data_IF_559995217616
#
_entry.id   IF_559995217616
#
_cell.length_a   1.000
_cell.length_b   1.000
_cell.length_c   1.000
_cell.angle_alpha   90.00
_cell.angle_beta   90.00
_cell.angle_gamma   90.00
#
_symmetry.space_group_name_H-M   'P 1'
#
loop_
_entity.id
_entity.type
_entity.pdbx_description
1 polymer ?
#
# COMPACT_ATOMS: atom_id res chain seq x y z
N UNK A 1 -6.98 12.34 -10.73
CA UNK A 1 -7.45 10.83 -11.59
C UNK A 1 -6.70 9.79 -10.76
N UNK A 2 -5.56 10.05 -10.17
CA UNK A 2 -4.82 8.69 -9.66
C UNK A 2 -5.45 8.60 -8.24
N UNK A 3 -5.63 9.09 -7.40
CA UNK A 3 -6.53 9.52 -6.30
C UNK A 3 -8.27 8.43 -6.74
N UNK A 4 -8.74 9.06 -7.35
CA UNK A 4 -10.14 8.22 -7.55
C UNK A 4 -9.87 6.84 -8.13
N UNK A 5 -8.62 6.69 -8.74
CA UNK A 5 -8.59 5.26 -9.35
C UNK A 5 -8.16 4.38 -7.76
N UNK A 6 -6.86 4.91 -6.95
CA UNK A 6 -7.11 4.14 -6.21
C UNK A 6 -7.97 4.09 -4.78
N UNK A 7 -9.15 5.21 -5.41
CA UNK A 7 -9.76 4.74 -4.21
C UNK A 7 -11.01 3.93 -5.24
N UNK A 8 -11.25 3.80 -5.69
CA UNK A 8 -12.29 2.70 -6.24
C UNK A 8 -11.35 1.26 -6.37
N UNK A 9 -9.95 1.24 -5.98
CA UNK A 9 -9.26 -0.15 -6.27
C UNK A 9 -9.33 -1.24 -4.79
N UNK A 10 -9.62 0.08 -3.66
CA UNK A 10 -9.34 -0.39 -2.72
C UNK A 10 -10.85 -0.44 -2.30
N UNK A 11 -12.10 0.33 -2.77
CA UNK A 11 -13.03 0.06 -2.47
C UNK A 11 -13.61 -1.62 -3.11
N UNK A 12 -13.24 -1.49 -4.09
CA UNK A 12 -13.25 -3.01 -4.87
C UNK A 12 -12.77 -4.30 -3.83
N UNK A 13 -12.02 -4.28 -2.81
CA UNK A 13 -11.58 -5.15 -2.11
C UNK A 13 -12.40 -5.04 -1.32
N UNK A 14 -12.97 -4.33 -0.81
CA UNK A 14 -13.63 -4.13 0.61
C UNK A 14 -15.01 -4.75 0.49
N UNK A 15 -15.34 -4.60 -0.97
CA UNK A 15 -16.67 -4.78 -1.42
C UNK A 15 -16.99 -6.80 -1.77
N UNK A 16 -15.83 -6.66 -2.62
CA UNK A 16 -15.69 -8.36 -2.91
C UNK A 16 -15.52 -9.02 -1.73
N UNK A 17 -14.83 -9.00 -0.82
CA UNK A 17 -15.04 -9.40 0.62
C UNK A 17 -16.03 -9.73 1.66
N UNK A 18 -16.56 -8.31 1.73
CA UNK A 18 -17.75 -8.10 2.12
C UNK A 18 -18.64 -9.22 1.42
N UNK A 19 -19.19 -9.66 0.13
CA UNK A 19 -19.81 -10.34 -0.75
C UNK A 19 -20.08 -11.87 -0.59
N UNK A 20 -18.29 -12.07 -0.50
CA UNK A 20 -17.86 -13.58 -0.80
C UNK A 20 -17.28 -13.57 0.73
N UNK A 21 -17.92 -14.55 1.28
CA UNK A 21 -17.62 -14.73 3.18
C UNK A 21 -16.77 -15.68 2.79
N UNK A 22 -16.14 -16.97 1.65
CA UNK A 22 -15.59 -17.68 1.01
C UNK A 22 -13.89 -17.11 0.92
N UNK A 23 -13.89 -15.68 0.76
CA UNK A 23 -12.55 -14.83 0.77
C UNK A 23 -11.86 -14.51 2.62
N UNK A 24 -12.87 -14.22 3.46
CA UNK A 24 -12.85 -14.22 4.85
C UNK A 24 -12.16 -15.22 5.52
N UNK A 25 -12.74 -16.48 5.10
CA UNK A 25 -12.09 -17.83 5.58
C UNK A 25 -11.10 -17.83 5.20
N UNK A 26 -10.32 -17.33 3.91
CA UNK A 26 -8.81 -17.76 3.63
C UNK A 26 -7.85 -17.01 4.08
N UNK A 27 -6.62 -17.26 5.27
CA UNK A 27 -5.85 -16.79 5.26
C UNK A 27 -4.80 -15.89 5.30
N UNK A 28 -4.96 -15.80 3.75
CA UNK A 28 -3.98 -15.11 2.87
C UNK A 28 -5.23 -13.77 2.73
N UNK A 29 -6.28 -14.02 2.47
CA UNK A 29 -7.08 -13.04 1.84
C UNK A 29 -7.34 -11.97 2.98
N UNK A 30 -6.97 -12.34 4.34
CA UNK A 30 -7.14 -11.43 5.43
C UNK A 30 -6.06 -10.18 5.38
N UNK A 31 -5.00 -10.93 5.22
CA UNK A 31 -3.80 -9.92 5.07
C UNK A 31 -4.06 -9.03 3.93
N UNK A 32 -3.90 -9.39 3.01
CA UNK A 32 -4.32 -9.04 1.73
C UNK A 32 -5.42 -7.68 2.51
N UNK A 33 -6.59 -7.73 2.66
CA UNK A 33 -7.38 -7.00 3.40
C UNK A 33 -6.99 -5.83 4.43
N UNK A 34 -6.21 -6.14 5.36
CA UNK A 34 -5.22 -5.79 6.21
C UNK A 34 -4.33 -4.31 5.43
N UNK A 35 -3.85 -4.88 3.96
CA UNK A 35 -2.81 -4.20 3.32
C UNK A 35 -3.94 -3.05 2.83
N UNK A 36 -5.18 -3.50 2.10
CA UNK A 36 -5.82 -2.75 1.31
C UNK A 36 -7.06 -1.22 2.45
N UNK A 37 -6.52 -1.74 3.70
CA UNK A 37 -6.87 -1.12 4.73
C UNK A 37 -6.44 0.45 5.05
N UNK A 38 -4.77 -0.25 4.84
CA UNK A 38 -4.16 0.57 5.17
C UNK A 38 -3.31 1.75 4.47
N UNK A 39 -3.39 0.91 3.17
CA UNK A 39 -3.99 1.70 1.51
C UNK A 39 -5.09 2.84 1.96
N UNK A 40 -5.91 2.16 2.06
CA UNK A 40 -7.37 3.27 1.82
C UNK A 40 -6.66 4.63 2.86
N UNK A 41 -6.43 3.89 4.10
CA UNK A 41 -6.22 5.20 5.10
C UNK A 41 -5.05 6.48 5.01
N UNK A 42 -4.26 5.52 3.47
CA UNK A 42 -3.20 6.39 3.10
C UNK A 42 -3.51 8.07 2.20
N UNK A 43 -5.05 7.14 1.40
CA UNK A 43 -5.30 7.60 0.07
C UNK A 43 -6.66 8.67 0.61
N UNK A 44 -6.87 8.50 1.92
CA UNK A 44 -7.74 9.53 2.80
C UNK A 44 -6.90 10.80 3.12
N UNK A 45 -5.59 10.43 3.70
CA UNK A 45 -4.76 11.89 4.20
C UNK A 45 -4.06 12.25 2.82
N UNK A 46 -4.01 11.52 1.64
CA UNK A 46 -3.04 12.80 0.79
C UNK A 46 -3.92 13.70 0.46
N UNK A 47 -5.27 14.19 0.46
CA UNK A 47 -5.72 14.92 0.26
C UNK A 47 -5.62 16.31 0.80
N UNK A 48 -5.11 16.11 2.18
CA UNK A 48 -5.20 16.70 3.11
C UNK A 48 -3.65 17.71 3.11
N UNK A 49 -2.57 16.55 2.34
CA UNK A 49 -1.45 17.28 2.05
C UNK A 49 -1.21 18.48 0.74
N UNK A 50 -2.06 17.70 -0.06
CA UNK A 50 -2.04 18.71 -1.37
C UNK A 50 -2.59 19.61 -1.07
N UNK A 51 -3.93 19.84 -0.23
CA UNK A 51 -4.73 21.13 0.24
C UNK A 51 -3.44 22.07 0.90
N UNK A 52 -2.80 21.70 1.55
CA UNK A 52 -1.66 22.52 2.17
C UNK A 52 -0.74 22.75 1.25
N UNK A 53 -0.08 21.86 0.76
CA UNK A 53 1.02 22.58 -0.52
C UNK A 53 0.65 23.33 -1.32
N UNK A 54 -1.05 23.09 -1.75
CA UNK A 54 -1.37 24.49 -2.88
C UNK A 54 -1.68 25.89 -1.78
N UNK A 55 -2.31 25.62 -0.99
CA UNK A 55 -2.57 26.93 0.11
C UNK A 55 -1.35 27.70 0.63
N UNK A 56 -0.17 26.48 0.22
CA UNK A 56 1.57 27.05 1.01
C UNK A 56 1.15 27.25 2.16
N UNK A 57 -0.15 26.52 3.21
CA UNK A 57 -0.40 26.60 4.52
C UNK A 57 -1.05 25.39 5.04
N UNK A 58 -0.50 25.43 6.64
CA UNK A 58 -1.08 24.26 7.11
C UNK A 58 -1.98 24.92 8.16
N UNK A 59 -3.39 24.87 7.97
CA UNK A 59 -4.84 25.39 9.13
C UNK A 59 -4.48 25.18 10.51
N UNK A 60 -4.05 23.67 10.64
CA UNK A 60 -4.16 23.44 11.89
C UNK A 60 -3.10 23.61 12.82
N UNK A 61 -3.02 22.86 13.98
CA UNK A 61 -2.32 22.99 15.26
C UNK A 61 -0.79 22.03 14.58
N UNK A 62 0.47 22.46 15.66
CA UNK A 62 1.29 21.43 15.73
C UNK A 62 1.12 20.40 16.35
N UNK A 63 0.02 20.18 17.11
CA UNK A 63 -0.37 18.39 17.18
C UNK A 63 -1.34 17.88 16.28
N UNK A 64 -1.81 18.38 15.65
CA UNK A 64 -2.63 17.93 14.23
C UNK A 64 -1.54 17.66 13.65
N UNK A 65 -0.61 18.28 13.21
CA UNK A 65 0.71 18.21 12.22
C UNK A 65 1.32 16.40 12.53
N UNK A 66 1.76 16.77 13.80
CA UNK A 66 2.16 15.36 14.36
C UNK A 66 1.51 14.37 14.75
N UNK A 67 0.28 14.21 14.85
CA UNK A 67 -0.92 13.18 14.29
C UNK A 67 -1.10 13.20 12.88
N UNK A 68 -1.23 13.72 11.89
CA UNK A 68 -1.01 13.64 10.47
C UNK A 68 -0.05 12.63 9.71
N UNK A 69 1.23 12.99 10.61
CA UNK A 69 2.73 12.62 9.88
C UNK A 69 2.61 11.13 10.50
N UNK A 70 2.40 11.05 11.65
CA UNK A 70 2.16 9.91 12.67
C UNK A 70 1.05 8.88 11.48
N UNK A 71 -0.07 9.19 11.30
CA UNK A 71 -0.76 8.64 10.76
C UNK A 71 -0.29 7.86 9.17
N UNK A 72 0.43 9.09 8.53
CA UNK A 72 1.30 8.68 7.51
C UNK A 72 2.19 7.46 7.27
N UNK A 73 2.85 7.84 8.23
CA UNK A 73 3.90 6.86 8.50
C UNK A 73 3.49 5.50 9.18
N UNK A 74 2.24 5.24 9.85
CA UNK A 74 2.19 4.47 10.47
C UNK A 74 0.99 3.27 9.20
N UNK A 75 0.37 4.30 8.43
CA UNK A 75 -0.30 3.58 7.65
C UNK A 75 0.34 3.13 6.07
N UNK A 76 1.45 3.22 6.15
CA UNK A 76 2.84 3.45 5.25
C UNK A 76 3.43 2.07 5.84
N UNK A 77 3.70 2.20 6.97
CA UNK A 77 4.31 0.76 7.36
C UNK A 77 3.61 -0.10 7.27
N UNK A 78 2.17 -0.12 7.68
CA UNK A 78 0.95 -0.80 8.09
C UNK A 78 1.35 -1.98 7.46
N UNK A 79 0.78 -1.26 5.84
CA UNK A 79 1.03 -2.10 4.70
C UNK A 79 2.06 -2.47 4.36
N UNK A 80 3.36 -1.84 4.54
CA UNK A 80 4.56 -2.62 3.81
C UNK A 80 4.46 -3.76 4.65
N UNK A 81 4.70 -3.84 6.13
CA UNK A 81 4.82 -5.20 6.92
C UNK A 81 3.50 -6.14 6.62
N UNK A 82 2.48 -5.68 5.69
CA UNK A 82 1.32 -6.42 5.81
C UNK A 82 1.63 -7.33 4.25
N UNK A 83 2.65 -6.40 3.72
CA UNK A 83 2.93 -6.92 2.37
C UNK A 83 4.25 -7.81 2.62
N UNK A 84 4.99 -8.08 3.62
CA UNK A 84 5.97 -8.68 4.24
C UNK A 84 5.68 -10.14 4.87
N UNK A 85 4.08 -10.23 5.30
CA UNK A 85 3.38 -10.89 6.33
C UNK A 85 3.16 -12.20 4.83
N UNK A 86 2.25 -11.28 3.86
CA UNK A 86 2.00 -12.18 2.42
C UNK A 86 3.09 -12.80 1.92
N UNK A 87 4.41 -12.42 2.11
CA UNK A 87 5.25 -13.01 1.32
C UNK A 87 5.70 -14.27 2.28
N UNK A 88 5.68 -14.07 3.40
CA UNK A 88 6.32 -15.01 4.36
C UNK A 88 5.19 -16.11 4.66
N UNK A 89 4.15 -15.95 4.46
CA UNK A 89 2.68 -16.78 4.31
C UNK A 89 2.17 -17.69 3.32
N UNK A 90 2.88 -16.83 2.37
CA UNK A 90 3.06 -17.51 0.83
C UNK A 90 4.17 -18.35 0.81
N UNK A 91 5.12 -18.09 1.21
CA UNK A 91 6.49 -18.99 1.16
C UNK A 91 6.21 -20.04 1.50
N UNK A 92 5.65 -20.31 3.25
CA UNK A 92 5.21 -21.58 3.97
C UNK A 92 4.55 -22.01 3.35
N UNK A 93 3.19 -21.73 2.62
CA UNK A 93 2.39 -22.30 2.01
C UNK A 93 2.11 -23.37 0.97
N UNK A 94 4.02 -22.76 0.18
CA UNK A 94 4.08 -23.35 -0.84
C UNK A 94 5.21 -24.30 -0.40
N UNK A 95 6.36 -24.38 0.07
CA UNK A 95 7.20 -24.76 0.46
C UNK A 95 7.04 -25.82 1.16
N UNK A 96 5.95 -26.27 2.11
CA UNK A 96 5.53 -26.69 3.37
C UNK A 96 3.77 -27.06 2.64
N UNK A 97 3.62 -27.73 1.89
CA UNK A 97 2.16 -28.10 1.97
C UNK A 97 1.46 -28.92 2.78
N UNK A 98 2.21 -29.57 3.33
CA UNK A 98 1.71 -30.60 4.68
C UNK A 98 1.47 -30.12 6.06
N UNK A 99 2.26 -28.75 5.98
CA UNK A 99 2.16 -28.01 7.21
C UNK A 99 1.96 -26.18 6.94
N UNK A 100 0.71 -25.97 5.83
CA UNK A 100 0.29 -24.56 5.99
C UNK A 100 0.42 -24.33 7.46
N UNK A 101 0.31 -22.95 7.36
CA UNK A 101 0.38 -21.30 8.38
C UNK A 101 -1.20 -21.42 9.25
N UNK A 102 -0.99 -22.27 10.33
CA UNK A 102 -2.48 -21.96 11.17
C UNK A 102 -3.06 -20.76 11.23
N UNK A 103 -4.54 -20.26 11.09
CA UNK A 103 -4.71 -19.05 11.47
C UNK A 103 -4.37 -18.53 12.59
N UNK A 104 -3.74 -18.78 13.97
CA UNK A 104 -3.36 -18.64 15.02
C UNK A 104 -1.81 -17.77 14.43
N UNK A 105 -1.49 -18.17 13.78
CA UNK A 105 -0.34 -17.71 13.41
C UNK A 105 -0.14 -16.38 12.03
N UNK A 106 -1.06 -16.59 11.03
CA UNK A 106 -1.38 -15.70 10.58
C UNK A 106 -2.03 -14.46 10.94
N UNK A 107 -2.65 -14.59 11.99
CA UNK A 107 -3.68 -13.85 13.27
C UNK A 107 -2.19 -13.21 14.37
N UNK A 108 -1.46 -14.10 14.88
CA UNK A 108 -0.20 -13.53 15.34
C UNK A 108 0.92 -12.46 13.94
N UNK A 109 0.94 -12.50 12.88
CA UNK A 109 1.49 -11.99 11.66
C UNK A 109 0.67 -10.95 11.58
N UNK A 110 -0.49 -10.81 11.68
CA UNK A 110 -0.90 -9.52 11.27
C UNK A 110 -1.02 -8.49 12.78
N UNK A 111 -1.07 -9.36 13.75
CA UNK A 111 -0.58 -8.12 15.12
C UNK A 111 0.08 -7.66 15.33
N UNK A 112 1.59 -8.49 14.69
CA UNK A 112 2.69 -8.51 14.18
C UNK A 112 3.23 -7.36 13.68
N UNK A 113 2.48 -7.23 12.32
CA UNK A 113 2.97 -5.96 11.52
C UNK A 113 2.67 -4.96 12.04
N UNK A 114 0.94 -4.69 12.65
CA UNK A 114 0.58 -3.56 13.30
C UNK A 114 1.22 -2.93 14.47
N UNK A 115 1.68 -4.30 15.13
CA UNK A 115 2.35 -3.54 16.18
C UNK A 115 3.50 -3.12 16.18
N UNK A 116 4.41 -3.35 14.93
CA UNK A 116 5.96 -2.96 14.24
C UNK A 116 5.95 -2.11 13.87
N UNK A 117 4.59 -1.54 12.87
CA UNK A 117 3.76 -0.41 12.48
C UNK A 117 3.82 0.70 13.22
N UNK A 118 3.51 0.45 14.16
CA UNK A 118 2.91 1.71 15.42
C UNK A 118 4.19 2.07 15.91
N UNK A 119 4.74 1.32 16.40
CA UNK A 119 6.42 0.75 17.24
C UNK A 119 7.19 2.01 16.63
N UNK A 120 7.06 1.52 15.57
CA UNK A 120 8.21 2.56 14.36
C UNK A 120 8.05 3.79 14.14
N UNK A 121 6.53 3.82 13.95
CA UNK A 121 6.02 5.12 13.03
C UNK A 121 6.32 6.47 14.09
N UNK A 122 5.74 5.64 15.36
CA UNK A 122 5.71 6.63 16.87
C UNK A 122 6.67 7.57 17.48
N UNK A 123 7.85 6.96 17.11
CA UNK A 123 9.41 7.41 17.73
C UNK A 123 10.21 8.63 16.40
N UNK A 124 9.64 8.05 15.24
CA UNK A 124 10.13 9.03 13.74
C UNK A 124 8.64 9.73 13.81
N UNK A 125 8.18 10.36 14.10
CA UNK A 125 7.19 11.61 14.77
C UNK A 125 7.35 12.49 15.42
N UNK A 126 7.59 11.90 16.62
CA UNK A 126 7.48 12.71 17.44
C UNK A 126 8.28 14.02 16.96
N UNK A 127 9.42 14.42 16.05
CA UNK A 127 10.39 15.23 15.70
C UNK A 127 9.41 16.05 14.23
N UNK A 128 8.07 15.24 14.23
CA UNK A 128 7.55 15.94 13.07
C UNK A 128 7.17 17.54 13.64
N UNK A 129 7.16 18.58 12.62
CA UNK A 129 6.78 20.05 13.61
C UNK A 129 6.00 21.38 12.63
N UNK A 130 5.40 22.06 12.99
CA UNK A 130 4.70 23.28 11.86
C UNK A 130 5.66 24.00 11.88
N UNK A 131 6.48 24.63 10.96
CA UNK A 131 7.49 25.65 10.82
C UNK A 131 6.26 27.20 9.90
N UNK A 132 7.16 27.67 10.18
CA UNK A 132 6.90 29.07 9.51
C UNK A 132 8.36 29.34 8.43
N UNK A 133 8.16 29.91 7.16
CA UNK A 133 9.49 29.54 6.33
C UNK A 133 9.74 31.50 6.66
N UNK A 134 10.70 31.27 7.48
CA UNK A 134 11.47 32.47 7.94
C UNK A 134 10.89 33.87 8.38
N UNK A 135 11.90 35.11 8.92
CA UNK A 135 11.27 36.19 9.66
C UNK A 135 10.95 37.03 8.67
N UNK A 136 9.60 36.87 8.63
CA UNK A 136 8.22 38.22 8.19
C UNK A 136 7.40 37.31 6.98
N UNK A 137 7.28 35.90 7.17
CA UNK A 137 6.82 35.57 6.15
C UNK A 137 5.49 34.85 7.08
N UNK A 138 4.93 35.09 7.70
CA UNK A 138 3.40 34.75 8.94
C UNK A 138 2.79 33.70 8.69
N UNK A 139 2.61 34.35 6.85
CA UNK A 139 1.44 33.40 6.62
C UNK A 139 1.99 32.19 5.81
N UNK A 140 2.95 31.76 5.60
CA UNK A 140 3.59 30.41 4.94
C UNK A 140 4.07 29.33 6.19
N UNK A 141 3.08 28.71 6.36
CA UNK A 141 3.02 27.45 7.39
C UNK A 141 3.26 26.12 6.49
N UNK A 142 3.99 24.99 6.99
CA UNK A 142 4.45 23.80 6.60
C UNK A 142 4.13 22.50 7.58
N UNK A 143 3.37 21.83 7.31
CA UNK A 143 3.27 20.46 8.22
C UNK A 143 4.75 19.52 7.84
N UNK A 144 5.85 19.54 8.50
CA UNK A 144 7.50 18.91 8.10
C UNK A 144 7.49 17.76 8.83
N UNK A 145 7.79 16.36 8.37
CA UNK A 145 7.86 15.01 9.01
C UNK A 145 8.88 15.16 10.06
N UNK A 146 9.91 15.88 9.61
CA UNK A 146 11.21 16.37 10.77
C UNK A 146 11.43 17.50 10.65
N UNK A 147 12.57 17.67 11.93
CA UNK A 147 13.19 18.87 12.27
C UNK A 147 14.48 18.84 11.44
N UNK A 148 14.42 20.26 11.01
CA UNK A 148 15.98 20.33 10.22
C UNK A 148 17.18 19.43 11.56
N UNK A 149 17.44 19.55 12.44
CA UNK A 149 18.31 18.75 13.23
C UNK A 149 18.26 17.60 13.13
N UNK A 150 17.20 16.61 13.09
CA UNK A 150 17.00 15.13 12.89
C UNK A 150 17.01 14.47 11.72
N UNK A 151 16.62 15.08 10.70
CA UNK A 151 16.03 14.89 9.67
C UNK A 151 16.75 13.76 8.65
N UNK A 152 18.29 13.85 8.86
CA UNK A 152 18.80 13.07 7.99
C UNK A 152 18.56 11.45 8.71
N UNK A 153 18.97 11.68 10.27
CA UNK A 153 18.48 10.54 11.35
C UNK A 153 17.24 9.64 11.24
N UNK A 154 16.28 10.63 10.98
CA UNK A 154 14.98 10.08 10.92
C UNK A 154 14.84 9.41 9.36
N UNK A 155 15.49 10.10 8.16
CA UNK A 155 15.01 9.52 6.70
C UNK A 155 15.91 8.16 7.02
N UNK A 156 17.16 7.92 7.34
CA UNK A 156 18.17 7.05 7.58
C UNK A 156 17.08 5.69 7.89
N UNK A 157 16.52 6.19 9.31
CA UNK A 157 16.02 5.35 9.91
C UNK A 157 14.38 4.80 9.38
N UNK A 158 13.89 6.01 8.38
CA UNK A 158 13.03 5.66 7.82
C UNK A 158 13.18 4.34 6.40
N UNK A 159 14.88 4.81 5.72
CA UNK A 159 15.10 4.17 4.98
C UNK A 159 15.29 2.55 5.01
N UNK A 160 16.34 2.60 6.33
CA UNK A 160 15.62 0.92 7.35
C UNK A 160 14.85 0.50 7.34
N UNK A 161 14.01 1.02 8.30
CA UNK A 161 13.43 0.32 8.87
C UNK A 161 11.90 0.21 7.50
N UNK A 162 11.39 0.96 7.07
CA UNK A 162 10.54 1.06 6.14
C UNK A 162 10.98 0.34 4.48
N UNK A 163 11.94 0.36 4.52
CA UNK A 163 12.45 0.11 3.12
C UNK A 163 13.52 -1.02 3.24
N UNK A 164 14.74 -1.07 3.57
CA UNK A 164 15.79 -2.26 3.53
C UNK A 164 15.27 -3.43 4.00
N UNK A 165 14.97 -3.37 5.67
CA UNK A 165 14.28 -4.89 6.40
C UNK A 165 12.73 -5.15 5.40
N UNK A 166 12.26 -4.73 4.99
CA UNK A 166 10.64 -5.22 4.11
C UNK A 166 11.51 -5.66 2.47
N UNK A 167 12.46 -5.18 2.19
CA UNK A 167 12.77 -5.41 0.34
C UNK A 167 13.82 -6.95 1.34
N UNK A 168 14.25 -7.10 1.85
CA UNK A 168 15.63 -8.36 2.37
C UNK A 168 14.21 -8.98 2.66
N UNK A 169 13.35 -9.24 3.62
CA UNK A 169 12.11 -10.08 3.86
C UNK A 169 11.50 -10.68 2.81
N UNK A 170 11.15 -9.55 1.81
CA UNK A 170 10.53 -10.11 1.01
C UNK A 170 11.42 -11.14 -0.16
N UNK A 171 12.37 -10.44 -0.50
CA UNK A 171 13.86 -11.17 -1.12
C UNK A 171 13.68 -12.40 -0.88
N UNK A 172 14.54 -12.55 0.71
CA UNK A 172 14.70 -14.14 1.10
C UNK A 172 13.47 -15.00 0.63
N UNK A 173 13.04 -14.58 1.10
CA UNK A 173 11.13 -15.52 0.88
C UNK A 173 10.96 -15.77 -0.69
N UNK A 174 11.15 -14.90 -1.64
CA UNK A 174 11.06 -15.25 -2.95
C UNK A 174 12.46 -15.79 -3.23
N UNK A 175 13.42 -15.71 -3.04
CA UNK A 175 14.72 -17.11 -3.22
C UNK A 175 14.72 -18.59 -3.00
N UNK A 176 14.11 -18.34 -1.49
CA UNK A 176 13.57 -19.51 -1.01
C UNK A 176 12.68 -20.21 -1.74
N UNK A 177 11.21 -19.78 -2.18
CA UNK A 177 10.67 -20.01 -2.88
C UNK A 177 11.22 -20.72 -4.97
N UNK A 178 11.66 -19.97 -5.28
CA UNK A 178 12.35 -19.74 -6.61
C UNK A 178 13.26 -21.75 -6.57
N UNK A 179 14.18 -21.42 -5.63
CA UNK A 179 14.92 -22.53 -5.59
C UNK A 179 13.82 -23.65 -4.70
N UNK A 180 12.90 -23.50 -4.39
CA UNK A 180 11.86 -24.52 -4.38
C UNK A 180 10.98 -25.22 -5.37
N UNK A 181 10.63 -24.20 -6.24
CA UNK A 181 9.98 -24.64 -7.49
C UNK A 181 10.87 -25.40 -8.41
N UNK A 182 11.89 -24.55 -8.40
CA UNK A 182 13.55 -25.48 -9.42
C UNK A 182 13.45 -26.84 -8.96
N UNK A 183 13.76 -27.26 -7.75
CA UNK A 183 13.86 -28.14 -7.25
C UNK A 183 12.95 -29.80 -7.17
N UNK A 184 11.59 -28.94 -6.99
CA UNK A 184 10.63 -30.01 -7.19
C UNK A 184 9.94 -30.19 -8.65
N UNK A 185 9.64 -31.45 -9.03
CA UNK A 185 8.98 -31.63 -10.12
C UNK A 185 8.07 -32.05 -9.90
N UNK A 186 7.14 -32.53 -8.76
CA UNK A 186 6.20 -33.58 -8.15
C UNK A 186 5.08 -31.85 -7.88
N UNK A 187 4.49 -31.39 -9.15
CA UNK A 187 3.16 -30.35 -8.89
C UNK A 187 2.62 -30.55 -10.13
N UNK A 188 1.27 -30.90 -10.30
CA UNK A 188 0.34 -30.67 -11.58
C UNK A 188 0.87 -29.22 -12.39
N UNK A 189 0.69 -29.30 -13.70
CA UNK A 189 1.11 -28.00 -14.43
C UNK A 189 0.23 -26.99 -14.28
N UNK A 190 -1.01 -27.12 -13.40
CA UNK A 190 -1.95 -26.50 -13.43
C UNK A 190 -1.59 -25.38 -11.58
N UNK A 191 -0.97 -26.54 -10.71
CA UNK A 191 -1.05 -26.11 -9.67
C UNK A 191 0.31 -25.06 -9.70
N UNK A 192 1.51 -25.37 -10.37
CA UNK A 192 2.72 -24.60 -10.58
C UNK A 192 2.75 -23.21 -11.36
N UNK A 193 1.89 -23.54 -12.06
CA UNK A 193 1.04 -22.08 -12.95
C UNK A 193 0.46 -21.47 -12.28
N UNK A 194 -0.76 -21.43 -10.92
CA UNK A 194 -1.39 -21.18 -9.96
C UNK A 194 -0.52 -20.55 -9.31
N UNK A 195 0.73 -21.05 -8.53
CA UNK A 195 2.23 -21.18 -7.74
C UNK A 195 3.10 -19.81 -8.34
N UNK A 196 3.04 -19.77 -9.49
CA UNK A 196 4.36 -18.88 -9.88
C UNK A 196 3.55 -17.59 -10.36
N UNK A 197 1.97 -17.61 -10.58
CA UNK A 197 1.54 -16.55 -11.21
C UNK A 197 1.22 -15.80 -9.06
N UNK A 198 0.72 -16.25 -8.37
CA UNK A 198 0.46 -15.37 -7.25
C UNK A 198 1.70 -14.98 -6.46
N UNK A 199 3.05 -15.83 -6.79
CA UNK A 199 4.07 -15.15 -6.25
C UNK A 199 4.55 -14.03 -6.91
N UNK A 200 4.35 -14.04 -8.58
CA UNK A 200 4.56 -13.02 -9.42
C UNK A 200 4.13 -11.47 -8.69
N UNK A 201 2.64 -11.76 -8.32
CA UNK A 201 1.79 -10.94 -8.01
C UNK A 201 2.55 -10.09 -6.92
N UNK A 202 3.11 -10.84 -5.66
CA UNK A 202 4.07 -10.43 -4.65
C UNK A 202 4.82 -9.87 -4.91
N UNK A 203 5.69 -10.34 -6.43
CA UNK A 203 6.88 -9.66 -6.79
C UNK A 203 6.57 -8.44 -7.26
N UNK A 204 5.95 -8.44 -8.20
CA UNK A 204 5.36 -7.08 -8.49
C UNK A 204 5.13 -5.93 -7.82
N UNK A 205 4.46 -6.59 -6.48
CA UNK A 205 3.69 -5.52 -5.80
C UNK A 205 5.28 -4.85 -5.01
N UNK A 206 6.39 -5.74 -4.58
CA UNK A 206 7.54 -5.14 -4.18
C UNK A 206 8.46 -4.40 -5.12
N UNK A 207 8.52 -4.55 -6.24
CA UNK A 207 8.86 -4.15 -7.33
C UNK A 207 8.29 -2.84 -7.92
N UNK A 208 7.02 -2.58 -7.70
CA UNK A 208 6.10 -1.41 -7.07
C UNK A 208 6.82 -0.36 -6.09
N UNK A 209 6.70 -1.43 -4.92
CA UNK A 209 7.01 -0.09 -3.87
C UNK A 209 8.81 0.54 -4.00
N UNK A 210 9.40 -0.63 -4.47
CA UNK A 210 10.95 -0.23 -4.99
C UNK A 210 10.91 0.87 -6.10
N UNK A 211 10.28 0.97 -6.66
CA UNK A 211 10.21 1.78 -8.25
C UNK A 211 9.42 3.05 -7.61
N UNK A 212 8.31 3.34 -6.64
CA UNK A 212 8.05 4.50 -5.63
C UNK A 212 8.52 5.01 -4.85
N UNK A 213 9.33 4.34 -3.64
CA UNK A 213 10.19 5.05 -2.87
C UNK A 213 11.86 4.69 -3.11
N UNK A 214 12.20 3.91 -3.45
CA UNK A 214 13.82 4.24 -3.61
C UNK A 214 14.22 5.63 -3.95
N UNK A 215 13.39 5.96 -5.33
CA UNK A 215 13.98 7.31 -6.04
C UNK A 215 14.08 8.60 -5.20
N UNK A 216 13.00 8.62 -3.78
CA UNK A 216 13.13 9.28 -3.32
C UNK A 216 14.38 8.98 -1.82
N UNK A 217 14.66 7.86 -1.53
CA UNK A 217 15.71 8.02 -0.75
C UNK A 217 16.91 8.55 -1.20
N UNK A 218 16.98 8.14 -2.42
CA UNK A 218 18.27 8.67 -3.24
C UNK A 218 18.40 9.68 -3.34
N UNK A 219 17.43 10.84 -3.52
CA UNK A 219 17.07 12.14 -3.66
C UNK A 219 17.58 12.84 -2.75
N UNK A 220 16.90 12.29 -1.11
CA UNK A 220 16.99 12.55 -0.09
C UNK A 220 18.85 12.47 0.27
N UNK A 221 19.75 11.44 -0.51
CA UNK A 221 21.06 10.98 -0.16
C UNK A 221 21.70 12.10 -1.00
N UNK A 222 20.86 12.73 -2.13
CA UNK A 222 21.29 13.38 -2.65
C UNK A 222 21.61 14.67 -2.37
N UNK A 223 20.84 14.81 -1.58
CA UNK A 223 20.63 16.70 -0.59
C UNK A 223 21.59 16.58 0.07
N UNK A 224 21.89 15.70 1.07
CA UNK A 224 22.30 15.13 2.06
C UNK A 224 24.25 15.29 1.39
N UNK A 225 24.61 14.66 0.33
CA UNK A 225 26.02 14.98 -0.37
C UNK A 225 25.86 16.19 -0.64
N UNK A 226 25.11 17.22 -0.62
CA UNK A 226 25.39 18.20 -1.31
C UNK A 226 25.36 18.44 -2.67
N UNK A 227 25.29 17.07 -3.28
CA UNK A 227 25.24 16.87 -5.10
C UNK A 227 23.19 17.45 -5.58
N UNK A 228 22.67 17.87 -4.76
CA UNK A 228 21.12 18.65 -5.28
C UNK A 228 21.84 19.81 -5.94
N UNK A 229 21.40 20.18 -7.12
CA UNK A 229 21.85 21.41 -7.72
C UNK A 229 20.54 22.10 -8.19
N UNK A 230 19.90 23.75 -7.68
CA UNK A 230 18.87 24.07 -8.09
C UNK A 230 18.79 24.43 -9.84
N UNK A 231 18.04 23.76 -10.72
CA UNK A 231 17.65 23.69 -11.73
C UNK A 231 16.58 22.95 -12.59
N UNK A 232 15.91 23.46 -13.60
CA UNK A 232 15.10 22.24 -13.96
C UNK A 232 14.58 20.92 -14.44
N UNK A 233 15.90 20.39 -14.23
CA UNK A 233 16.09 18.83 -14.53
C UNK A 233 15.90 18.56 -12.49
N UNK A 234 16.45 18.37 -11.64
CA UNK A 234 16.26 18.56 -10.28
C UNK A 234 14.85 18.70 -9.54
N UNK A 235 14.24 19.74 -10.41
CA UNK A 235 13.27 20.10 -9.82
C UNK A 235 12.32 19.26 -10.12
N UNK A 236 12.04 18.73 -11.52
CA UNK A 236 11.45 17.72 -12.10
C UNK A 236 11.78 16.18 -11.75
N UNK A 237 13.22 15.80 -11.25
CA UNK A 237 13.25 14.77 -9.93
C UNK A 237 12.90 14.67 -8.84
N UNK A 238 12.50 15.95 -8.59
CA UNK A 238 11.81 15.83 -7.27
C UNK A 238 10.72 15.77 -7.32
N UNK A 239 9.96 16.10 -7.99
CA UNK A 239 8.50 16.16 -8.33
C UNK A 239 7.58 14.86 -8.77
N UNK A 240 8.75 14.42 -9.68
CA UNK A 240 8.59 12.78 -10.04
C UNK A 240 8.65 11.59 -8.85
N UNK A 241 9.72 11.73 -7.44
CA UNK A 241 9.97 10.84 -6.38
C UNK A 241 8.81 11.46 -5.60
N UNK A 242 8.45 12.66 -5.95
CA UNK A 242 6.91 12.92 -4.64
C UNK A 242 6.05 12.14 -5.45
N UNK A 243 5.60 12.35 -6.65
CA UNK A 243 4.27 11.45 -7.19
C UNK A 243 4.35 9.86 -6.89
N UNK A 244 5.71 9.50 -7.08
CA UNK A 244 5.64 7.85 -7.49
C UNK A 244 5.55 7.93 -5.71
N UNK A 245 5.89 8.41 -4.96
CA UNK A 245 5.81 7.66 -3.42
C UNK A 245 4.10 7.73 -2.79
N UNK A 246 3.39 9.15 -3.73
CA UNK A 246 1.95 8.94 -3.68
C UNK A 246 1.06 8.27 -5.08
N UNK A 247 1.51 7.32 -5.40
CA UNK A 247 1.17 6.20 -6.40
C UNK A 247 1.53 5.06 -5.50
N UNK A 248 2.05 4.67 -5.04
CA UNK A 248 2.34 3.83 -4.19
C UNK A 248 0.69 3.04 -3.33
N UNK A 249 -0.13 3.15 -2.60
CA UNK A 249 -1.42 3.21 -2.23
C UNK A 249 -2.23 2.98 -3.06
N UNK A 250 -2.15 3.59 -4.19
CA UNK A 250 -3.09 2.86 -5.38
C UNK A 250 -2.75 1.48 -6.23
N UNK A 251 -1.31 1.35 -6.06
CA UNK A 251 -0.73 0.32 -6.82
C UNK A 251 -1.43 -1.03 -6.00
N UNK A 252 -1.38 -1.33 -4.90
CA UNK A 252 -0.78 -2.71 -4.07
C UNK A 252 -2.18 -3.17 -4.74
N UNK A 253 -3.62 -2.85 -4.15
CA UNK A 253 -4.89 -3.29 -4.55
C UNK A 253 -5.43 -3.70 -5.87
N UNK A 254 -4.68 -2.71 -6.52
CA UNK A 254 -4.69 -2.79 -8.23
C UNK A 254 -4.38 -4.07 -8.62
N UNK A 255 -2.89 -4.34 -8.20
CA UNK A 255 -2.22 -5.92 -8.29
C UNK A 255 -2.86 -6.90 -8.29
N UNK A 256 -3.48 -6.78 -6.56
CA UNK A 256 -4.47 -7.91 -6.00
C UNK A 256 -5.51 -8.17 -7.13
N UNK A 257 -6.21 -7.10 -7.18
CA UNK A 257 -7.88 -7.25 -8.03
C UNK A 257 -7.40 -7.81 -9.36
N UNK A 258 -6.52 -6.77 -10.02
CA UNK A 258 -6.01 -7.34 -11.75
C UNK A 258 -5.70 -8.91 -11.53
N UNK A 259 -5.11 -8.72 -10.92
CA UNK A 259 -3.67 -10.51 -11.28
C UNK A 259 -4.00 -11.31 -10.51
N UNK A 260 -5.01 -11.90 -9.36
CA UNK A 260 -5.91 -12.73 -8.83
C UNK A 260 -6.48 -13.80 -9.48
N UNK A 261 -6.48 -14.52 -10.16
CA UNK A 261 -7.71 -15.41 -11.34
C UNK A 261 -9.13 -15.89 -10.45
N UNK A 262 -8.49 -15.77 -9.03
CA UNK A 262 -9.92 -16.16 -8.70
C UNK A 262 -11.21 -15.01 -8.13
N UNK A 263 -10.10 -13.89 -8.90
CA UNK A 263 -11.35 -12.15 -8.78
C UNK A 263 -12.46 -12.11 -10.01
N UNK A 264 -11.37 -12.80 -11.31
CA UNK A 264 -11.90 -12.58 -12.52
C UNK A 264 -13.48 -12.95 -12.76
N UNK A 265 -13.74 -14.17 -12.11
CA UNK A 265 -15.00 -14.45 -12.39
C UNK A 265 -15.90 -13.69 -11.92
N UNK A 266 -15.54 -13.33 -10.98
CA UNK A 266 -16.40 -12.23 -10.11
C UNK A 266 -16.64 -11.00 -10.29
N UNK A 267 -15.27 -10.03 -10.95
CA UNK A 267 -15.45 -9.04 -11.76
C UNK A 267 -16.33 -9.30 -13.18
N UNK A 268 -16.12 -10.03 -13.75
CA UNK A 268 -16.79 -10.59 -14.60
C UNK A 268 -18.48 -9.81 -14.88
N UNK A 269 -18.92 -11.05 -13.37
CA UNK A 269 -20.50 -10.69 -12.79
C UNK A 269 -20.70 -9.27 -12.35
N UNK A 270 -19.51 -8.53 -11.83
CA UNK A 270 -19.58 -7.00 -11.67
C UNK A 270 -20.32 -6.45 -12.45
N UNK A 271 -18.94 -6.10 -13.72
CA UNK A 271 -19.07 -5.22 -15.00
C UNK A 271 -20.60 -5.66 -15.59
N UNK A 272 -21.22 -7.06 -15.28
CA UNK A 272 -22.62 -7.41 -16.16
C UNK A 272 -23.73 -6.71 -15.23
N UNK A 273 -23.48 -6.73 -13.93
CA UNK A 273 -24.26 -6.13 -13.01
C UNK A 273 -24.60 -4.63 -12.67
N UNK A 274 -23.70 -4.25 -13.37
CA UNK A 274 -23.98 -2.33 -13.90
C UNK A 274 -24.39 -2.42 -15.00
N UNK A 275 -24.38 -3.08 -15.75
CA UNK A 275 -25.40 -3.12 -17.18
C UNK A 275 -26.46 -3.78 -17.13
N UNK A 276 -26.95 -4.50 -15.85
CA UNK A 276 -28.66 -4.88 -15.86
C UNK A 276 -29.41 -4.27 -15.17
N UNK A 277 -29.03 -2.86 -14.69
CA UNK A 277 -29.42 -1.88 -14.10
C UNK A 277 -30.71 -0.92 -14.70
N UNK A 278 -30.47 -1.34 -16.09
CA UNK A 278 -31.18 -0.23 -17.50
C UNK A 278 -32.44 -1.31 -17.29
N UNK A 279 -33.56 -0.23 -16.30
CA UNK A 279 -35.05 -0.25 -15.95
C UNK A 279 -35.65 -1.46 -17.57
N UNK A 280 -36.04 -2.57 -17.07
CA UNK A 280 -37.69 -3.03 -18.16
C UNK A 280 -38.77 -1.97 -17.51
N UNK A 281 -39.08 -2.02 -18.56
CA UNK A 281 -40.50 -0.96 -18.40
C UNK A 281 -41.62 -2.31 -18.43
N UNK A 282 -42.72 -2.05 -16.89
CA UNK A 282 -43.15 -2.72 -17.11
C UNK A 282 -44.51 -2.39 -17.72
N UNK A 283 -44.79 -3.35 -18.75
CA UNK A 283 -45.98 -3.23 -19.87
C UNK A 283 -47.13 -4.08 -18.96
N UNK A 284 -47.92 -2.70 -18.27
CA UNK A 284 -49.07 -3.76 -18.14
C UNK A 284 -49.85 -3.76 -18.55
N UNK A 285 -51.11 -4.90 -19.12
CA UNK A 285 -51.47 -5.59 -19.88
C UNK A 285 -52.76 -5.29 -18.77
N UNK A 286 -53.72 -4.76 -18.93
CA UNK A 286 -55.11 -4.80 -18.41
C UNK A 286 -56.14 -5.65 -19.54
N UNK A 287 -56.58 -6.47 -19.11
CA UNK A 287 -57.37 -6.82 -20.08
C UNK A 287 -58.46 -8.08 -18.77
N UNK A 288 -59.58 -7.27 -18.43
CA UNK A 288 -60.60 -7.70 -18.33
C UNK A 288 -61.05 -9.23 -18.13
N UNK A 289 -61.82 -9.69 -17.10
CA UNK A 289 -62.86 -10.76 -17.33
C UNK A 289 -64.15 -10.46 -15.73
N UNK A 290 -65.31 -10.54 -16.82
CA UNK A 290 -66.34 -10.69 -16.37
C UNK A 290 -66.72 -10.33 -14.98
#
# INVERSE_FOLDING_TARGET
MILGVGFGANLLVFTLFAKHNTLRKNRLDVLILSMALADFLTLLLIPFTLQSAISFSWPLSDISCKIYQFLLAFSLAASTYSLCAVSVARAMIITNPYHPPTTDLVVLMLILAWALSFLISLPLRTFATKERLGPGLTNFTFCLPTTPEHHYQVILSQFVLYYFIPMLVIAVNYVRLARFLHKSPVMSMASARNTRRASLMVFLAAGTFSVCWLPGYVLELCVYLGLYRHGQAWEMFYFTCTVLQYLHPCVNPVLYVLLAKRYRGMKGAWLFQCNRNRVHPQVTSVTESF
#
